data_IF_549679417626
#
_entry.id   IF_549679417626
#
_cell.length_a   1.000
_cell.length_b   1.000
_cell.length_c   1.000
_cell.angle_alpha   90.00
_cell.angle_beta   90.00
_cell.angle_gamma   90.00
#
_symmetry.space_group_name_H-M   'P 1'
#
loop_
_entity.id
_entity.type
_entity.pdbx_description
1 polymer ?
#
# COMPACT_ATOMS: atom_id res chain seq x y z
N UNK A 1 9.92 -4.18 -16.74
CA UNK A 1 8.79 -2.89 -16.98
C UNK A 1 8.11 -3.62 -16.19
N UNK A 2 6.93 -2.60 -15.40
CA UNK A 2 5.82 -2.39 -14.39
C UNK A 2 4.77 -2.87 -15.25
N UNK A 3 4.11 -3.77 -14.38
CA UNK A 3 2.88 -4.25 -14.97
C UNK A 3 1.46 -3.66 -14.95
N UNK A 4 1.06 -3.29 -16.64
CA UNK A 4 0.10 -2.05 -16.91
C UNK A 4 -1.28 -2.30 -16.16
N UNK A 5 -0.85 -4.07 -15.95
CA UNK A 5 -2.66 -4.14 -15.42
C UNK A 5 -2.84 -3.89 -14.00
N UNK A 6 -1.59 -3.62 -13.20
CA UNK A 6 -1.91 -3.19 -12.03
C UNK A 6 -1.63 -1.53 -12.03
N UNK A 7 -1.04 -0.88 -12.35
CA UNK A 7 -0.82 0.46 -12.78
C UNK A 7 -1.91 0.97 -13.00
N UNK A 8 -2.10 1.07 -14.24
CA UNK A 8 -3.79 1.29 -15.22
C UNK A 8 -4.81 1.33 -15.01
N UNK A 9 -4.83 -0.01 -13.35
CA UNK A 9 -6.41 -0.27 -13.32
C UNK A 9 -7.22 0.94 -12.84
N UNK A 10 -8.20 1.12 -13.06
CA UNK A 10 -9.04 2.34 -11.97
C UNK A 10 -9.64 1.56 -11.23
N UNK A 11 -9.25 2.07 -9.28
CA UNK A 11 -9.37 1.75 -8.78
C UNK A 11 -11.03 2.68 -7.79
N UNK A 12 -11.58 2.04 -7.26
CA UNK A 12 -12.76 3.28 -6.08
C UNK A 12 -11.70 3.25 -5.14
N UNK A 13 -12.00 4.37 -4.18
CA UNK A 13 -12.11 4.54 -2.88
C UNK A 13 -12.01 3.21 -1.91
N UNK A 14 -10.98 2.33 -1.17
CA UNK A 14 -11.01 1.59 -0.55
C UNK A 14 -10.06 -0.16 -1.32
N UNK A 15 -10.60 0.33 -2.95
CA UNK A 15 -10.16 -0.96 -3.29
C UNK A 15 -8.18 -1.22 -3.62
N UNK A 16 -7.76 -2.12 -3.73
CA UNK A 16 -6.98 -2.65 -3.87
C UNK A 16 -6.81 -3.46 -5.33
N UNK A 17 -5.54 -3.68 -6.40
CA UNK A 17 -5.11 -4.27 -6.66
C UNK A 17 -3.64 -4.81 -6.67
N UNK A 18 -3.11 -5.93 -7.31
CA UNK A 18 -1.58 -6.39 -6.69
C UNK A 18 -1.47 -7.31 -7.96
N UNK A 19 0.29 -7.31 -8.21
CA UNK A 19 0.60 -8.78 -9.15
C UNK A 19 1.98 -8.99 -8.49
N UNK A 20 2.42 -10.25 -8.64
CA UNK A 20 3.72 -10.66 -8.01
C UNK A 20 3.86 -11.33 -9.35
N UNK A 21 5.49 -10.67 -9.35
CA UNK A 21 6.68 -11.05 -10.42
C UNK A 21 7.01 -12.56 -9.97
N UNK A 22 7.09 -13.22 -10.60
CA UNK A 22 8.26 -14.53 -11.00
C UNK A 22 9.41 -14.47 -9.90
N UNK A 23 10.07 -13.65 -9.14
CA UNK A 23 11.04 -12.98 -8.54
C UNK A 23 10.48 -13.01 -6.92
N UNK A 24 9.44 -13.58 -6.81
CA UNK A 24 8.66 -12.92 -5.21
C UNK A 24 8.85 -11.23 -5.00
N UNK A 25 8.62 -10.49 -5.87
CA UNK A 25 8.54 -8.84 -5.90
C UNK A 25 7.01 -8.61 -6.30
N UNK A 26 6.42 -8.15 -5.83
CA UNK A 26 4.79 -7.90 -5.05
C UNK A 26 4.95 -6.22 -5.25
N UNK A 27 3.86 -5.63 -6.50
CA UNK A 27 3.58 -4.25 -6.94
C UNK A 27 2.25 -4.88 -6.45
N UNK A 28 1.69 -3.71 -5.81
CA UNK A 28 0.35 -3.17 -4.91
C UNK A 28 -0.05 -1.83 -5.61
N UNK A 29 -1.25 -1.56 -5.94
CA UNK A 29 -2.10 -0.15 -6.19
C UNK A 29 -3.03 -0.10 -5.11
N UNK A 30 -3.44 0.52 -4.71
CA UNK A 30 -4.55 0.97 -3.52
C UNK A 30 -5.02 2.20 -4.04
N UNK A 31 -6.12 2.38 -3.60
CA UNK A 31 -6.78 3.73 -3.94
C UNK A 31 -7.54 4.65 -2.38
N UNK A 32 -6.83 5.21 -1.89
CA UNK A 32 -7.01 6.19 -1.12
C UNK A 32 -8.24 7.63 -1.04
N UNK A 33 -7.26 8.70 -0.90
CA UNK A 33 -8.09 9.77 -2.05
C UNK A 33 -7.00 9.79 -3.01
N UNK A 34 -5.80 9.26 -3.24
CA UNK A 34 -5.03 9.40 -4.36
C UNK A 34 -4.40 7.39 -4.47
N UNK A 35 -4.08 7.15 -5.90
CA UNK A 35 -3.63 6.19 -6.09
C UNK A 35 -2.13 5.93 -5.57
N UNK A 36 -1.98 5.26 -4.36
CA UNK A 36 -0.70 4.74 -4.04
C UNK A 36 -0.27 3.66 -4.65
N UNK A 37 1.11 3.62 -5.16
CA UNK A 37 1.39 2.50 -5.80
C UNK A 37 3.22 1.89 -4.37
N UNK A 38 2.74 0.77 -4.56
CA UNK A 38 3.97 -0.18 -3.17
C UNK A 38 4.82 -0.84 -4.30
N UNK A 39 5.95 -1.07 -3.68
CA UNK A 39 6.70 -2.44 -4.34
C UNK A 39 7.35 -2.71 -3.50
N UNK A 40 7.47 -4.32 -3.10
CA UNK A 40 7.47 -5.06 -1.82
C UNK A 40 8.34 -6.21 -1.97
N UNK A 41 9.29 -6.83 -1.28
CA UNK A 41 9.75 -8.08 -1.61
C UNK A 41 9.59 -8.73 -0.31
N UNK A 42 8.99 -8.56 1.38
CA UNK A 42 8.97 -8.62 2.10
C UNK A 42 7.14 -8.42 2.45
N UNK A 43 7.07 -7.92 2.21
CA UNK A 43 4.94 -8.13 1.86
C UNK A 43 4.45 -8.74 1.24
N UNK A 44 3.18 -9.34 1.40
CA UNK A 44 2.25 -10.08 0.52
C UNK A 44 1.03 -8.68 0.28
N UNK A 45 0.17 -9.46 -0.96
CA UNK A 45 -0.94 -8.32 -0.85
C UNK A 45 -2.01 -8.26 0.04
N UNK A 46 -1.90 -8.63 1.49
CA UNK A 46 -2.55 -8.52 2.54
C UNK A 46 -3.00 -7.59 2.94
N UNK A 47 -4.13 -7.20 3.19
CA UNK A 47 -5.45 -5.95 3.97
C UNK A 47 -5.41 -6.11 5.38
N UNK A 48 -4.70 -5.21 5.81
CA UNK A 48 -5.58 -4.98 7.42
C UNK A 48 -6.14 -4.28 8.39
N UNK A 49 -7.16 -4.47 8.44
CA UNK A 49 -8.34 -3.60 9.27
C UNK A 49 -7.71 -2.70 10.15
N UNK A 50 -7.84 -1.74 10.22
CA UNK A 50 -6.50 -0.49 11.15
C UNK A 50 -8.27 0.42 11.16
N UNK A 51 -8.63 0.67 13.12
CA UNK A 51 -9.54 1.86 13.72
C UNK A 51 -8.79 3.27 13.15
N UNK A 52 -9.09 3.63 12.16
CA UNK A 52 -8.98 5.40 12.06
C UNK A 52 -9.54 5.91 13.53
N UNK A 53 -9.12 7.26 14.03
CA UNK A 53 -9.67 8.12 15.11
C UNK A 53 -11.38 8.38 14.67
N UNK A 54 -12.29 8.11 14.06
CA UNK A 54 -13.39 8.05 13.84
C UNK A 54 -14.17 7.03 14.14
N UNK A 55 -13.45 6.08 14.82
CA UNK A 55 -14.31 4.32 14.84
C UNK A 55 -14.88 4.04 13.97
N UNK A 56 -13.98 4.20 12.45
CA UNK A 56 -13.98 3.55 11.53
C UNK A 56 -13.01 2.65 10.94
N UNK A 57 -13.39 1.56 10.56
CA UNK A 57 -12.62 0.61 10.23
C UNK A 57 -12.25 0.67 8.60
N UNK A 58 -11.10 0.40 8.33
CA UNK A 58 -10.61 1.03 6.89
C UNK A 58 -9.41 -0.87 6.80
N UNK A 59 -9.63 -1.33 5.56
CA UNK A 59 -8.56 -1.84 5.14
C UNK A 59 -7.69 -1.25 4.14
N UNK A 60 -6.45 -1.42 4.44
CA UNK A 60 -5.12 -0.73 4.31
C UNK A 60 -3.94 -2.27 4.08
N UNK A 61 -3.31 -1.93 2.72
CA UNK A 61 -2.13 -2.60 2.69
C UNK A 61 -1.25 -2.34 3.41
N UNK A 62 -0.35 -4.10 4.23
CA UNK A 62 -0.07 -4.03 5.66
C UNK A 62 1.31 -2.97 4.55
N UNK A 63 2.10 -3.53 3.67
CA UNK A 63 3.26 -2.63 2.90
C UNK A 63 3.10 -1.10 3.09
N UNK A 64 1.90 -0.83 2.73
CA UNK A 64 1.86 0.68 3.10
C UNK A 64 2.00 0.85 4.80
N UNK A 65 1.09 0.67 5.62
CA UNK A 65 0.88 0.58 7.40
C UNK A 65 2.51 1.16 7.48
N UNK A 66 3.61 -0.90 6.78
CA UNK A 66 4.95 -0.74 7.58
C UNK A 66 5.71 0.75 6.86
N UNK A 67 5.67 0.70 5.74
CA UNK A 67 6.01 2.44 5.15
C UNK A 67 6.09 3.40 5.78
N UNK A 68 4.56 3.51 6.41
CA UNK A 68 4.54 4.68 7.07
C UNK A 68 4.43 5.17 8.68
N UNK A 69 4.84 3.61 9.00
CA UNK A 69 5.97 3.63 10.65
C UNK A 69 7.15 4.01 10.30
N UNK A 70 7.90 3.26 9.27
CA UNK A 70 9.33 3.42 9.77
C UNK A 70 9.55 4.86 9.27
N UNK A 71 9.15 5.31 8.20
CA UNK A 71 9.14 6.76 7.37
C UNK A 71 9.76 7.38 8.61
N UNK A 72 8.98 7.57 9.48
CA UNK A 72 9.29 8.83 10.16
C UNK A 72 10.30 8.71 11.01
N UNK A 73 11.13 7.99 10.79
CA UNK A 73 12.50 8.17 10.99
C UNK A 73 13.67 8.57 10.94
N UNK A 74 13.01 9.26 9.15
CA UNK A 74 14.10 10.19 8.36
C UNK A 74 12.92 11.33 8.37
N UNK A 75 11.94 11.28 8.51
CA UNK A 75 11.10 12.47 7.97
C UNK A 75 11.04 13.26 9.46
N UNK A 76 10.81 13.06 10.48
CA UNK A 76 11.43 14.04 11.84
C UNK A 76 12.40 13.97 12.27
N UNK A 77 13.37 15.00 11.46
CA UNK A 77 14.72 15.77 11.85
C UNK A 77 14.32 16.69 12.65
N UNK A 78 14.90 16.07 14.13
CA UNK A 78 14.53 16.74 15.35
C UNK A 78 14.82 17.92 15.15
N UNK A 79 13.97 19.33 15.94
CA UNK A 79 14.65 20.60 15.16
C UNK A 79 14.44 20.80 17.05
#
# INVERSE_FOLDING_TARGET
>A
MNPKQVVDKKLKKGETGAAESNSGIIIQKWKDKRDVLTLSTKHTDELLIIRSGNNKELQKPAAVVDYNKHKAYIDCRIK
#
